data_IF_880374006125
#
_entry.id   IF_880374006125
#
_cell.length_a   1.000
_cell.length_b   1.000
_cell.length_c   1.000
_cell.angle_alpha   90.00
_cell.angle_beta   90.00
_cell.angle_gamma   90.00
#
_symmetry.space_group_name_H-M   'P 1'
#
loop_
_entity.id
_entity.type
_entity.pdbx_description
1 polymer ?
#
# COMPACT_ATOMS: atom_id res chain seq x y z
N UNK A 1 17.20 11.29 -58.81
CA UNK A 1 18.00 10.63 -57.64
C UNK A 1 17.84 11.93 -56.37
N UNK A 2 17.43 11.09 -55.49
CA UNK A 2 17.08 12.13 -54.14
C UNK A 2 19.03 12.46 -53.44
N UNK A 3 18.79 13.73 -53.72
CA UNK A 3 20.28 14.45 -52.92
C UNK A 3 20.48 14.12 -51.96
N UNK A 4 21.09 13.22 -51.29
CA UNK A 4 21.76 12.29 -50.07
C UNK A 4 21.86 14.06 -49.40
N UNK A 5 21.27 14.77 -48.41
CA UNK A 5 21.92 15.30 -47.53
C UNK A 5 22.48 15.29 -46.26
N UNK A 6 23.52 15.39 -46.14
CA UNK A 6 24.18 15.39 -45.07
C UNK A 6 23.94 16.21 -43.85
N UNK A 7 24.16 15.61 -42.78
CA UNK A 7 23.43 16.59 -41.70
C UNK A 7 25.19 17.13 -40.89
N UNK A 8 25.36 18.66 -41.28
CA UNK A 8 26.40 19.23 -40.85
C UNK A 8 26.46 19.38 -39.22
N UNK A 9 27.28 19.35 -38.43
CA UNK A 9 27.34 20.10 -36.96
C UNK A 9 26.86 21.09 -36.50
N UNK A 10 26.13 22.03 -37.36
CA UNK A 10 25.58 23.07 -36.44
C UNK A 10 24.30 22.51 -37.26
N UNK A 11 23.73 22.27 -38.42
CA UNK A 11 22.63 22.04 -38.22
C UNK A 11 22.27 20.71 -37.22
N UNK A 12 23.24 19.89 -36.23
CA UNK A 12 23.10 18.56 -35.32
C UNK A 12 22.37 19.58 -33.88
N UNK A 13 23.69 20.91 -33.82
CA UNK A 13 23.16 22.04 -32.43
C UNK A 13 22.08 22.10 -32.45
N UNK A 14 21.73 23.04 -33.67
CA UNK A 14 20.26 23.44 -33.76
C UNK A 14 19.52 22.65 -33.31
N UNK A 15 19.42 21.74 -34.19
CA UNK A 15 18.98 20.29 -33.86
C UNK A 15 18.18 20.02 -32.26
N UNK A 16 19.67 19.80 -31.84
CA UNK A 16 19.12 19.48 -30.15
C UNK A 16 18.74 20.95 -29.45
N UNK A 17 19.13 21.79 -29.92
CA UNK A 17 18.35 22.96 -29.50
C UNK A 17 17.03 23.35 -29.14
N UNK A 18 16.40 23.27 -30.82
CA UNK A 18 15.54 23.02 -30.77
C UNK A 18 14.53 22.38 -30.05
N UNK A 19 14.73 21.09 -30.02
CA UNK A 19 14.38 20.11 -29.44
C UNK A 19 14.42 19.86 -27.97
N UNK A 20 15.54 20.14 -27.10
CA UNK A 20 15.60 20.27 -26.26
C UNK A 20 15.16 21.32 -24.92
N UNK A 21 15.27 22.76 -25.30
CA UNK A 21 14.99 23.87 -24.99
C UNK A 21 13.69 24.62 -25.88
N UNK A 22 13.68 24.32 -27.16
CA UNK A 22 12.22 25.45 -27.62
C UNK A 22 11.24 24.41 -27.74
N UNK A 23 11.35 22.76 -27.69
CA UNK A 23 10.40 21.64 -27.78
C UNK A 23 9.33 21.59 -28.88
N UNK A 24 10.32 22.31 -30.44
CA UNK A 24 9.14 22.27 -31.24
C UNK A 24 8.42 21.06 -31.54
N UNK A 25 7.95 20.72 -32.48
CA UNK A 25 7.88 19.15 -32.79
C UNK A 25 8.61 18.65 -34.42
N UNK A 26 8.42 17.75 -34.65
CA UNK A 26 9.22 17.12 -35.51
C UNK A 26 8.64 17.70 -36.91
N UNK A 27 7.86 18.18 -37.05
CA UNK A 27 6.97 19.23 -38.60
C UNK A 27 7.05 20.29 -38.45
N UNK A 28 7.59 21.00 -37.25
CA UNK A 28 8.03 22.41 -36.99
C UNK A 28 9.36 22.07 -37.91
N UNK A 29 10.39 21.98 -36.92
CA UNK A 29 11.56 21.63 -37.49
C UNK A 29 11.76 21.37 -38.88
N UNK A 30 11.11 20.51 -38.98
CA UNK A 30 10.95 19.76 -40.73
C UNK A 30 11.28 21.10 -41.97
N UNK A 31 9.58 21.78 -41.58
CA UNK A 31 9.91 22.53 -42.34
C UNK A 31 11.04 24.01 -42.51
N UNK A 32 11.81 24.28 -41.04
CA UNK A 32 13.02 25.16 -40.68
C UNK A 32 14.26 24.27 -41.58
N UNK A 33 14.54 23.17 -41.51
CA UNK A 33 15.45 22.68 -42.11
C UNK A 33 15.50 22.04 -43.61
N UNK A 34 14.35 22.18 -43.98
CA UNK A 34 13.41 22.20 -45.01
C UNK A 34 13.95 20.27 -45.70
N UNK A 35 13.84 19.98 -44.82
CA UNK A 35 13.57 18.59 -44.91
C UNK A 35 12.56 17.82 -44.60
N UNK A 36 12.69 16.53 -44.38
CA UNK A 36 11.50 15.75 -44.32
C UNK A 36 11.48 15.26 -42.36
N UNK A 37 10.00 15.07 -42.20
CA UNK A 37 9.61 14.77 -40.71
C UNK A 37 10.24 13.49 -40.51
N UNK A 38 10.30 12.75 -41.01
CA UNK A 38 11.06 11.33 -41.30
C UNK A 38 12.84 10.98 -40.66
N UNK A 39 13.26 12.06 -41.03
CA UNK A 39 14.50 12.69 -41.34
C UNK A 39 14.93 12.74 -40.31
N UNK A 40 14.47 13.80 -39.50
CA UNK A 40 14.42 14.70 -38.15
C UNK A 40 14.32 13.58 -37.20
N UNK A 41 12.95 12.93 -37.34
CA UNK A 41 13.14 11.73 -36.19
C UNK A 41 14.07 10.75 -36.23
N UNK A 42 14.56 10.46 -37.61
CA UNK A 42 15.63 9.56 -37.71
C UNK A 42 16.98 10.23 -37.21
N UNK A 43 17.23 11.40 -36.97
CA UNK A 43 18.42 11.71 -36.53
C UNK A 43 18.60 12.20 -34.86
N UNK A 44 16.92 12.42 -34.74
CA UNK A 44 16.58 12.65 -33.44
C UNK A 44 17.14 10.97 -32.53
N UNK A 45 16.81 10.02 -33.11
CA UNK A 45 16.58 9.12 -33.10
C UNK A 45 18.55 8.31 -32.64
N UNK A 46 19.14 8.48 -33.94
CA UNK A 46 20.89 8.22 -33.95
C UNK A 46 21.57 9.11 -32.96
N UNK A 47 20.91 10.56 -32.52
CA UNK A 47 21.01 11.50 -31.78
C UNK A 47 21.06 11.00 -30.22
N UNK A 48 20.32 9.97 -30.04
CA UNK A 48 19.59 9.47 -28.84
C UNK A 48 18.33 10.96 -27.70
N UNK A 49 18.48 11.51 -28.58
CA UNK A 49 17.34 12.92 -28.46
C UNK A 49 16.05 12.30 -28.04
N UNK A 50 15.76 12.50 -26.64
CA UNK A 50 14.90 12.06 -26.26
C UNK A 50 13.83 12.79 -25.62
N UNK A 51 12.28 12.59 -26.68
CA UNK A 51 11.49 13.96 -25.97
C UNK A 51 11.32 13.64 -24.27
N UNK A 52 11.76 13.98 -23.77
CA UNK A 52 12.06 14.48 -22.10
C UNK A 52 10.39 15.33 -22.04
N UNK A 53 9.44 14.77 -21.98
CA UNK A 53 8.17 15.48 -21.90
C UNK A 53 8.09 15.51 -20.27
N UNK A 54 7.91 16.81 -19.93
CA UNK A 54 7.82 17.14 -18.77
C UNK A 54 6.92 16.51 -17.53
N UNK A 55 6.93 16.01 -16.76
CA UNK A 55 5.50 15.71 -15.72
C UNK A 55 4.99 16.98 -15.39
N UNK A 56 3.43 16.81 -16.48
CA UNK A 56 2.56 17.54 -15.67
C UNK A 56 1.80 17.12 -14.43
N UNK A 57 1.05 17.85 -13.46
CA UNK A 57 0.27 17.73 -11.98
C UNK A 57 -0.72 16.51 -12.45
N UNK A 58 -1.27 16.41 -13.46
CA UNK A 58 -2.53 15.71 -13.86
C UNK A 58 -1.89 14.11 -14.02
N UNK A 59 -0.91 14.35 -15.01
CA UNK A 59 -0.02 12.98 -14.84
C UNK A 59 0.55 12.10 -13.82
N UNK A 60 0.86 13.16 -12.82
CA UNK A 60 1.40 12.96 -11.76
C UNK A 60 0.38 12.50 -10.33
N UNK A 61 -0.76 12.77 -10.43
CA UNK A 61 -1.96 12.22 -10.26
C UNK A 61 -2.27 11.20 -10.35
N UNK A 62 -2.08 10.92 -11.93
CA UNK A 62 -2.51 9.58 -12.56
C UNK A 62 -1.90 8.81 -12.29
N UNK A 63 -0.68 8.83 -12.19
CA UNK A 63 0.57 7.91 -11.60
C UNK A 63 0.02 7.21 -10.34
N UNK A 64 0.27 8.06 -9.25
CA UNK A 64 -0.14 8.25 -7.66
C UNK A 64 -1.93 7.20 -8.06
N UNK A 65 -2.83 7.52 -8.47
CA UNK A 65 -3.74 6.99 -8.63
C UNK A 65 -3.57 5.27 -8.70
N UNK A 66 -2.28 5.30 -10.05
CA UNK A 66 -2.48 3.57 -10.89
C UNK A 66 -1.65 2.85 -9.75
N UNK A 67 -0.65 3.60 -9.01
CA UNK A 67 0.09 2.91 -8.25
C UNK A 67 -0.58 2.35 -7.60
N UNK A 68 -1.51 3.03 -6.51
CA UNK A 68 -1.95 3.21 -5.12
C UNK A 68 -3.37 2.37 -5.10
N UNK A 69 -4.43 2.71 -6.21
CA UNK A 69 -5.52 2.48 -6.33
C UNK A 69 -5.82 1.51 -7.12
N UNK A 70 -4.80 0.52 -8.05
CA UNK A 70 -4.65 -0.25 -8.80
C UNK A 70 -3.69 -1.57 -8.65
N UNK A 71 -4.11 -3.16 -9.08
CA UNK A 71 -2.70 -3.72 -8.87
C UNK A 71 -2.33 -3.82 -9.99
N UNK A 72 -2.34 -2.75 -11.53
CA UNK A 72 -1.25 -2.88 -12.20
C UNK A 72 0.27 -2.92 -12.55
N UNK A 73 1.10 -3.86 -13.15
CA UNK A 73 2.27 -3.73 -13.22
C UNK A 73 3.28 -2.45 -13.95
N UNK A 74 4.14 -2.30 -13.75
CA UNK A 74 5.25 -1.29 -14.28
C UNK A 74 4.30 -0.77 -15.65
N UNK A 75 4.65 -1.83 -16.55
CA UNK A 75 4.28 -1.85 -17.57
C UNK A 75 3.02 -1.65 -18.15
N UNK A 76 2.04 -1.65 -17.76
CA UNK A 76 0.16 -1.33 -17.82
C UNK A 76 0.28 -0.24 -17.52
N UNK A 77 0.97 0.07 -16.28
CA UNK A 77 1.26 1.81 -16.05
C UNK A 77 1.44 3.04 -17.43
N UNK A 78 2.81 2.29 -17.57
CA UNK A 78 3.20 2.81 -18.35
C UNK A 78 2.26 2.98 -19.65
N UNK A 79 1.60 1.81 -20.17
CA UNK A 79 1.04 2.46 -21.65
C UNK A 79 -0.04 3.12 -21.33
N UNK A 80 -0.58 2.92 -19.68
CA UNK A 80 -1.97 3.92 -19.60
C UNK A 80 -1.25 5.57 -19.51
N UNK A 81 -0.25 5.67 -19.01
CA UNK A 81 0.05 7.21 -19.30
C UNK A 81 1.06 7.40 -20.92
N UNK A 82 1.48 6.58 -21.43
CA UNK A 82 1.70 7.04 -22.80
C UNK A 82 3.22 7.04 -22.12
N UNK A 83 3.52 6.55 -21.29
CA UNK A 83 4.70 6.48 -21.36
C UNK A 83 5.66 5.44 -21.26
N UNK A 84 7.04 5.53 -21.02
CA UNK A 84 7.94 4.23 -21.51
C UNK A 84 8.18 3.65 -19.84
N UNK A 85 8.55 2.46 -19.64
CA UNK A 85 8.36 2.13 -18.15
C UNK A 85 9.51 2.60 -17.26
N UNK A 86 10.70 2.86 -17.85
CA UNK A 86 11.79 3.57 -17.53
C UNK A 86 11.70 5.18 -16.92
N UNK A 87 11.05 5.48 -17.75
CA UNK A 87 10.75 6.72 -17.35
C UNK A 87 9.73 7.03 -16.12
N UNK A 88 8.75 6.09 -16.20
CA UNK A 88 7.98 5.78 -14.71
C UNK A 88 8.97 5.29 -13.07
N UNK A 89 9.64 4.58 -13.13
CA UNK A 89 10.70 4.06 -12.21
C UNK A 89 11.26 5.42 -12.24
N UNK A 90 11.96 5.66 -12.89
CA UNK A 90 12.56 6.89 -12.74
C UNK A 90 12.13 7.83 -11.63
N UNK A 91 10.92 8.54 -12.61
CA UNK A 91 9.97 9.27 -11.76
C UNK A 91 9.65 8.82 -10.22
N UNK A 92 9.14 7.75 -9.99
CA UNK A 92 8.59 6.86 -9.06
C UNK A 92 9.80 6.60 -7.60
N UNK A 93 11.26 6.72 -8.08
CA UNK A 93 12.22 6.42 -7.31
C UNK A 93 12.52 7.98 -7.04
N UNK A 94 12.06 8.98 -7.62
CA UNK A 94 12.22 10.43 -7.28
C UNK A 94 11.22 11.22 -6.39
N UNK A 95 9.71 10.47 -6.73
CA UNK A 95 8.89 10.95 -5.65
C UNK A 95 8.62 10.32 -4.64
N UNK A 96 8.68 9.05 -4.45
CA UNK A 96 8.70 7.80 -3.60
C UNK A 96 9.61 6.97 -2.81
N UNK A 97 11.23 7.36 -3.19
CA UNK A 97 12.36 7.26 -2.96
C UNK A 97 12.66 5.31 -3.35
N UNK A 98 11.54 4.97 -4.03
CA UNK A 98 11.41 3.70 -4.82
C UNK A 98 10.73 2.99 -5.43
N UNK A 99 10.64 2.42 -6.61
CA UNK A 99 10.26 2.24 -7.44
C UNK A 99 9.57 0.47 -7.65
N UNK A 100 9.85 -0.07 -6.05
CA UNK A 100 8.91 -1.22 -5.64
C UNK A 100 7.81 -1.08 -5.49
N UNK A 101 6.54 -1.54 -6.50
CA UNK A 101 5.06 -1.32 -5.98
C UNK A 101 4.70 -1.87 -5.27
N UNK A 102 5.30 -3.25 -4.89
CA UNK A 102 4.48 -4.34 -3.43
C UNK A 102 4.86 -3.06 -2.48
N UNK A 103 6.10 -2.52 -2.10
CA UNK A 103 6.75 -1.79 -1.14
C UNK A 103 5.95 -0.25 -0.88
N UNK A 104 5.72 0.14 -2.13
CA UNK A 104 4.55 1.15 -2.24
C UNK A 104 2.73 1.19 -2.01
N UNK A 105 2.53 0.00 -2.37
CA UNK A 105 1.31 -0.59 -2.37
C UNK A 105 1.09 -0.92 -0.91
N UNK A 106 1.85 -1.70 -0.09
CA UNK A 106 1.62 -2.10 1.18
C UNK A 106 2.00 -0.85 2.40
N UNK A 107 3.08 0.17 1.82
CA UNK A 107 2.61 1.60 3.06
C UNK A 107 1.86 2.08 2.90
N UNK A 108 1.38 2.12 1.63
CA UNK A 108 -0.07 2.79 1.13
C UNK A 108 -1.36 2.11 2.07
N UNK A 109 -1.56 1.03 1.60
CA UNK A 109 -2.49 0.17 2.55
C UNK A 109 -2.14 0.41 4.34
N UNK A 110 -0.99 0.21 4.82
CA UNK A 110 -0.90 0.71 6.00
C UNK A 110 -1.32 1.84 6.54
N UNK A 111 -0.70 2.67 5.42
CA UNK A 111 -1.02 4.01 6.22
C UNK A 111 -3.15 4.78 6.16
N UNK A 112 -3.45 4.06 4.92
CA UNK A 112 -4.88 4.30 4.48
C UNK A 112 -6.18 3.65 4.75
N UNK A 113 -5.38 2.30 5.41
CA UNK A 113 -6.75 2.15 6.27
C UNK A 113 -6.64 0.59 7.30
N UNK A 114 -5.22 0.12 7.51
CA UNK A 114 -5.23 -0.68 8.08
C UNK A 114 -5.21 -0.09 9.89
N UNK A 115 -5.05 1.21 10.34
CA UNK A 115 -4.90 1.63 11.36
C UNK A 115 -6.10 1.11 12.21
N UNK A 116 -5.80 1.00 13.14
CA UNK A 116 -6.65 1.12 14.81
C UNK A 116 -6.62 2.12 15.02
N UNK A 117 -7.58 2.86 15.08
CA UNK A 117 -7.57 4.39 16.22
C UNK A 117 -7.50 4.14 17.41
N UNK A 118 -7.03 4.86 18.17
CA UNK A 118 -6.86 4.66 19.53
C UNK A 118 -7.68 4.30 20.33
N UNK A 119 -9.50 4.69 20.14
CA UNK A 119 -10.26 4.25 20.10
C UNK A 119 -10.56 2.20 20.58
N UNK A 120 -10.48 2.05 18.80
CA UNK A 120 -10.43 1.11 18.71
C UNK A 120 -9.51 -0.11 19.33
N UNK A 121 -8.32 0.52 19.23
CA UNK A 121 -6.79 -0.12 20.31
C UNK A 121 -7.74 -0.28 21.62
N UNK A 122 -8.26 0.64 22.65
CA UNK A 122 -8.60 0.69 23.72
C UNK A 122 -10.18 0.12 23.84
N UNK A 123 -11.00 -0.39 23.22
CA UNK A 123 -11.69 -1.15 22.78
C UNK A 123 -11.43 -2.52 23.20
N UNK A 124 -10.09 -2.94 21.90
CA UNK A 124 -9.64 -4.11 21.89
C UNK A 124 -8.93 -4.38 23.37
N UNK A 125 -8.19 -3.21 23.92
CA UNK A 125 -7.45 -3.48 24.96
C UNK A 125 -8.66 -4.18 26.44
N UNK A 126 -9.51 -3.40 26.26
CA UNK A 126 -11.04 -4.29 27.43
C UNK A 126 -11.59 -4.72 27.11
N UNK A 127 -11.87 -5.11 25.65
CA UNK A 127 -12.91 -5.96 25.28
C UNK A 127 -12.23 -7.77 24.94
N UNK A 128 -11.13 -7.54 24.58
CA UNK A 128 -10.56 -8.99 23.26
C UNK A 128 -10.81 -10.39 23.73
N UNK A 129 -10.67 -10.62 24.95
CA UNK A 129 -10.69 -11.78 25.68
C UNK A 129 -12.19 -12.08 26.57
N UNK A 130 -13.30 -10.98 26.63
CA UNK A 130 -14.45 -10.92 27.09
C UNK A 130 -15.07 -11.65 25.75
N UNK A 131 -14.98 -10.87 24.86
CA UNK A 131 -15.90 -10.92 23.79
C UNK A 131 -15.47 -12.52 22.74
N UNK A 132 -13.95 -12.05 22.78
CA UNK A 132 -13.72 -13.03 21.42
C UNK A 132 -13.19 -12.15 19.96
N UNK A 133 -12.31 -12.87 19.49
CA UNK A 133 -12.04 -12.35 18.23
C UNK A 133 -13.21 -12.28 16.92
N UNK A 134 -14.36 -12.65 17.26
CA UNK A 134 -15.59 -13.02 15.72
C UNK A 134 -16.23 -11.55 16.57
N UNK A 135 -16.48 -11.73 17.87
CA UNK A 135 -17.35 -10.52 18.30
C UNK A 135 -16.97 -8.95 18.10
N UNK A 136 -15.86 -8.85 18.51
CA UNK A 136 -14.69 -7.97 18.04
C UNK A 136 -14.57 -7.61 16.67
N UNK A 137 -14.11 -7.98 16.09
CA UNK A 137 -14.26 -8.24 14.47
C UNK A 137 -15.35 -8.01 13.87
N UNK A 138 -16.52 -8.49 14.22
CA UNK A 138 -17.94 -7.71 13.96
C UNK A 138 -18.46 -6.26 14.56
N UNK A 139 -17.86 -5.92 15.71
CA UNK A 139 -18.49 -4.43 16.57
C UNK A 139 -17.32 -3.60 15.36
N UNK A 140 -15.80 -3.96 15.50
CA UNK A 140 -15.34 -3.45 14.72
C UNK A 140 -15.22 -3.02 13.10
N UNK A 141 -15.93 -3.60 12.47
CA UNK A 141 -16.04 -3.72 11.39
C UNK A 141 -15.01 -4.03 10.46
N UNK A 142 -14.28 -5.03 10.96
CA UNK A 142 -12.76 -5.83 10.77
C UNK A 142 -12.99 -6.69 10.35
N UNK A 143 -12.20 -7.46 9.85
CA UNK A 143 -11.52 -9.05 9.50
C UNK A 143 -10.99 -9.99 10.64
N UNK A 144 -11.26 -11.14 11.18
CA UNK A 144 -10.99 -11.91 12.21
C UNK A 144 -9.00 -11.70 11.91
N UNK A 145 -8.78 -11.95 10.84
CA UNK A 145 -6.94 -11.98 11.06
C UNK A 145 -6.71 -10.91 10.97
N UNK A 146 -6.91 -9.05 10.61
CA UNK A 146 -6.97 -8.08 11.14
C UNK A 146 -7.12 -7.89 12.59
N UNK A 147 -7.89 -8.15 13.05
CA UNK A 147 -8.21 -7.84 14.39
C UNK A 147 -6.70 -8.97 15.81
N UNK A 148 -6.63 -10.22 14.97
CA UNK A 148 -5.18 -10.96 15.77
C UNK A 148 -4.29 -10.27 15.55
N UNK A 149 -3.96 -9.80 14.18
CA UNK A 149 -2.62 -8.96 13.91
C UNK A 149 -2.61 -7.98 15.11
N UNK A 150 -3.42 -7.12 15.05
CA UNK A 150 -3.67 -5.86 15.50
C UNK A 150 -3.14 -6.15 17.62
N UNK A 151 -3.84 -7.17 17.65
CA UNK A 151 -3.43 -7.41 18.97
C UNK A 151 -2.41 -8.13 19.60
N UNK A 152 -1.72 -9.12 18.48
CA UNK A 152 -0.43 -9.86 18.41
C UNK A 152 0.42 -8.28 18.32
N UNK A 153 0.31 -7.02 17.20
CA UNK A 153 1.13 -6.08 17.17
C UNK A 153 0.64 -5.09 18.60
N UNK A 154 -0.10 -4.84 19.58
CA UNK A 154 -0.53 -4.26 20.74
C UNK A 154 0.19 -5.20 22.02
N UNK A 155 0.12 -6.15 22.13
CA UNK A 155 1.19 -7.09 22.53
C UNK A 155 2.52 -6.54 22.71
N UNK A 156 3.02 -7.12 21.35
CA UNK A 156 4.27 -6.18 20.84
C UNK A 156 5.20 -5.07 21.43
N UNK A 157 3.97 -4.12 21.60
CA UNK A 157 4.07 -3.25 21.97
C UNK A 157 4.18 -2.70 23.55
N UNK A 158 4.13 -3.73 24.52
CA UNK A 158 3.71 -3.61 26.07
C UNK A 158 2.19 -3.54 26.36
N UNK A 159 1.65 -2.97 25.58
CA UNK A 159 -0.09 -3.07 26.06
C UNK A 159 -0.51 -3.90 26.74
N UNK A 160 -1.03 -4.14 28.27
CA UNK A 160 -1.47 -5.00 28.99
C UNK A 160 -3.02 -5.03 28.66
N UNK A 161 -3.64 -6.00 28.18
CA UNK A 161 -5.31 -6.44 28.10
C UNK A 161 -5.55 -6.17 29.13
N UNK A 162 -7.01 -6.54 29.55
CA UNK A 162 -7.94 -6.22 30.30
C UNK A 162 -7.92 -8.43 30.16
N UNK A 163 -8.26 -9.06 31.82
CA UNK A 163 -8.03 -9.99 31.81
C UNK A 163 -9.62 -10.35 31.72
N UNK A 164 -9.65 -11.65 31.38
CA UNK A 164 -11.23 -12.05 31.47
C UNK A 164 -11.81 -13.06 32.58
N UNK A 165 -12.65 -12.25 33.13
CA UNK A 165 -13.56 -12.58 34.45
C UNK A 165 -14.39 -13.39 34.59
N UNK A 166 -15.44 -13.81 33.81
CA UNK A 166 -16.14 -14.44 32.98
C UNK A 166 -15.85 -15.39 31.86
N UNK A 167 -16.25 -16.67 32.41
CA UNK A 167 -16.15 -17.92 31.21
C UNK A 167 -16.50 -17.18 30.16
N UNK A 168 -15.88 -18.02 28.86
CA UNK A 168 -16.72 -17.84 27.59
C UNK A 168 -17.03 -18.98 26.90
N UNK A 169 -17.98 -19.27 26.19
CA UNK A 169 -18.56 -20.54 25.48
C UNK A 169 -17.78 -21.00 24.92
N UNK A 170 -17.23 -22.25 24.55
CA UNK A 170 -16.79 -22.99 23.33
C UNK A 170 -17.21 -24.24 22.81
N UNK A 171 -17.73 -23.76 21.80
CA UNK A 171 -18.42 -25.12 21.04
C UNK A 171 -17.63 -26.37 20.92
N UNK A 172 -16.20 -26.54 20.44
CA UNK A 172 -15.30 -27.20 20.33
C UNK A 172 -15.27 -28.22 21.38
N UNK A 173 -15.90 -28.02 22.55
CA UNK A 173 -15.93 -28.80 24.12
C UNK A 173 -17.17 -28.75 24.64
N UNK A 174 -18.33 -28.45 24.31
CA UNK A 174 -19.85 -27.83 25.34
C UNK A 174 -19.19 -27.60 26.19
N UNK A 175 -18.76 -26.39 26.65
CA UNK A 175 -18.80 -25.78 27.90
C UNK A 175 -18.33 -24.30 28.08
N UNK A 176 -17.84 -23.59 29.07
CA UNK A 176 -16.88 -22.61 29.20
C UNK A 176 -15.76 -22.43 29.52
N UNK A 177 -15.05 -21.24 29.36
CA UNK A 177 -13.35 -21.83 29.57
C UNK A 177 -13.05 -19.94 29.66
N UNK A 178 -12.23 -20.28 30.83
CA UNK A 178 -11.06 -18.83 31.09
C UNK A 178 -9.94 -18.76 30.44
N UNK A 179 -9.36 -17.52 29.64
CA UNK A 179 -8.16 -17.92 28.82
C UNK A 179 -6.89 -17.12 29.56
N UNK A 180 -6.17 -17.62 28.92
CA UNK A 180 -4.82 -16.94 29.95
C UNK A 180 -4.07 -15.70 28.91
N UNK A 181 -4.22 -14.69 29.31
CA UNK A 181 -3.72 -13.15 28.79
C UNK A 181 -2.34 -13.59 28.63
N UNK A 182 -1.56 -13.88 29.33
CA UNK A 182 -0.46 -14.27 29.35
C UNK A 182 -0.01 -15.61 27.87
N UNK A 183 -0.49 -16.28 27.61
CA UNK A 183 0.13 -17.37 26.83
C UNK A 183 -1.77 -17.93 25.53
N UNK A 184 -2.34 -17.06 26.12
CA UNK A 184 -3.69 -17.21 25.11
C UNK A 184 -4.64 -18.70 25.25
N UNK A 185 -3.64 -19.67 26.30
CA UNK A 185 -4.14 -20.80 26.48
C UNK A 185 -5.25 -21.28 27.67
N UNK A 186 -6.33 -22.10 27.55
CA UNK A 186 -7.20 -22.17 28.56
C UNK A 186 -6.02 -22.27 30.14
N UNK A 187 -6.95 -21.74 30.85
CA UNK A 187 -6.55 -21.89 32.43
C UNK A 187 -7.43 -22.61 32.91
N UNK A 188 -8.74 -22.53 32.37
CA UNK A 188 -9.61 -23.46 33.42
C UNK A 188 -11.20 -23.53 32.45
N UNK A 189 -11.86 -24.59 33.30
CA UNK A 189 -12.91 -25.07 32.12
C UNK A 189 -14.44 -25.24 33.38
N UNK A 190 -15.38 -24.78 32.59
CA UNK A 190 -16.74 -25.12 33.72
C UNK A 190 -17.35 -25.49 32.45
N UNK A 191 -18.24 -26.54 33.33
CA UNK A 191 -19.57 -27.12 32.30
C UNK A 191 -20.49 -25.97 31.84
N UNK A 192 -20.96 -25.28 33.23
CA UNK A 192 -21.93 -24.57 32.95
C UNK A 192 -21.62 -23.06 33.61
N UNK A 193 -22.19 -21.45 33.36
CA UNK A 193 -21.80 -20.49 34.27
C UNK A 193 -22.14 -21.04 35.26
N UNK A 194 -23.76 -21.92 35.81
CA UNK A 194 -24.26 -22.24 37.19
C UNK A 194 -22.98 -23.00 37.85
N UNK A 195 -22.02 -23.57 37.42
CA UNK A 195 -20.81 -24.11 38.08
C UNK A 195 -19.67 -23.11 38.24
N UNK A 196 -19.52 -22.43 37.56
CA UNK A 196 -18.49 -20.99 37.58
C UNK A 196 -18.96 -20.50 38.79
N UNK A 197 -20.24 -20.01 39.10
CA UNK A 197 -20.70 -19.11 39.71
C UNK A 197 -20.29 -19.60 41.17
N UNK A 198 -20.85 -20.72 41.42
CA UNK A 198 -21.05 -21.25 42.75
C UNK A 198 -19.43 -21.72 42.87
N UNK A 199 -18.46 -22.38 41.82
CA UNK A 199 -17.15 -21.93 42.16
C UNK A 199 -16.41 -20.60 42.78
N UNK A 200 -16.98 -19.45 42.45
CA UNK A 200 -16.61 -18.14 42.66
C UNK A 200 -17.26 -17.94 44.11
N UNK A 201 -17.91 -18.19 44.56
CA UNK A 201 -19.20 -17.76 45.81
C UNK A 201 -18.53 -18.47 46.64
N UNK A 202 -18.18 -19.91 46.70
CA UNK A 202 -17.55 -20.94 47.88
C UNK A 202 -16.05 -20.32 47.83
N UNK A 203 -14.97 -19.55 46.56
CA UNK A 203 -13.81 -19.07 46.85
C UNK A 203 -13.85 -17.51 47.76
N UNK A 204 -14.70 -16.93 47.46
CA UNK A 204 -15.06 -15.58 48.21
C UNK A 204 -15.48 -15.94 49.53
N UNK A 205 -16.11 -16.85 50.00
CA UNK A 205 -16.60 -17.05 51.34
C UNK A 205 -15.30 -17.62 51.94
N UNK A 206 -14.05 -18.62 51.09
CA UNK A 206 -13.20 -19.02 52.25
C UNK A 206 -12.00 -18.28 52.08
N UNK A 207 -12.25 -16.74 51.17
CA UNK A 207 -11.10 -16.02 51.91
C UNK A 207 -11.74 -14.71 52.54
N UNK A 208 -12.87 -14.85 53.12
CA UNK A 208 -13.05 -14.07 54.27
C UNK A 208 -12.93 -14.89 55.87
#
# INVERSE_FOLDING_TARGET
MSKYTYWTTGEIEDLKRMKIFEKLEDKEIAQIFERSPYSIEMMCKRLKIRKYEAWDIEKEEILENLIFRTNFSKLEIARKLGRTEGAIKIKMTRKFGTENLNKLRNTFLSRAGCGYSEKENEFLKNSYYEKGVKECASILKKSRSSVVHQVINLKRKGVIFKEQTIPRFINKFIGYAIYSNKTGKIIKRYESLKEWRNKKELIEIENK
#
